data_IF_497714571021
#
_entry.id   IF_497714571021
#
_cell.length_a   1.000
_cell.length_b   1.000
_cell.length_c   1.000
_cell.angle_alpha   90.00
_cell.angle_beta   90.00
_cell.angle_gamma   90.00
#
_symmetry.space_group_name_H-M   'P 1'
#
loop_
_entity.id
_entity.type
_entity.pdbx_description
1 polymer ?
#
# COMPACT_ATOMS: atom_id res chain seq x y z
N UNK A 1 29.59 -8.61 -10.84
CA UNK A 1 27.88 -7.71 -10.66
C UNK A 1 27.08 -8.49 -11.78
N UNK A 2 26.22 -9.12 -12.03
CA UNK A 2 25.44 -9.92 -12.77
C UNK A 2 24.34 -9.16 -13.41
N UNK A 3 23.99 -9.14 -14.24
CA UNK A 3 22.64 -8.86 -15.64
C UNK A 3 21.57 -9.44 -14.14
N UNK A 4 21.87 -10.48 -13.27
CA UNK A 4 20.61 -11.25 -12.97
C UNK A 4 20.39 -9.82 -11.71
N UNK A 5 21.46 -9.20 -11.14
CA UNK A 5 20.86 -8.20 -10.05
C UNK A 5 19.98 -6.87 -10.58
N UNK A 6 19.90 -6.56 -11.43
CA UNK A 6 19.59 -6.00 -12.28
C UNK A 6 17.90 -6.22 -12.67
N UNK A 7 18.02 -7.25 -12.93
CA UNK A 7 16.16 -7.76 -12.95
C UNK A 7 15.79 -8.92 -11.54
N UNK A 8 16.74 -8.05 -10.51
CA UNK A 8 15.82 -7.77 -9.25
C UNK A 8 14.62 -7.26 -8.92
N UNK A 9 13.65 -7.94 -9.76
CA UNK A 9 11.69 -7.04 -9.80
C UNK A 9 11.85 -6.00 -9.31
N UNK A 10 11.40 -4.85 -9.74
CA UNK A 10 10.66 -4.09 -9.27
C UNK A 10 9.68 -4.40 -8.11
N UNK A 11 10.07 -4.84 -7.09
CA UNK A 11 8.78 -5.58 -6.17
C UNK A 11 7.81 -4.58 -5.97
N UNK A 12 6.43 -5.23 -6.68
CA UNK A 12 5.20 -4.11 -6.32
C UNK A 12 4.72 -4.19 -5.27
N UNK A 13 4.54 -3.01 -4.22
CA UNK A 13 4.04 -3.39 -3.27
C UNK A 13 2.63 -3.58 -2.80
N UNK A 14 2.47 -5.17 -2.26
CA UNK A 14 1.02 -4.99 -1.66
C UNK A 14 0.17 -4.51 -0.41
N UNK A 15 -0.33 -3.92 -1.43
CA UNK A 15 -1.78 -2.90 0.36
C UNK A 15 -2.54 -3.75 0.12
N UNK A 16 -3.18 -4.15 1.01
CA UNK A 16 -4.56 -4.60 1.56
C UNK A 16 -5.11 -3.59 1.99
N UNK A 17 -6.28 -3.40 1.32
CA UNK A 17 -7.32 -2.52 2.05
C UNK A 17 -8.55 -2.73 2.79
N UNK A 18 -8.78 -2.78 3.54
CA UNK A 18 -10.20 -3.53 4.46
C UNK A 18 -11.29 -2.35 4.74
N UNK A 19 -12.52 -2.73 4.77
CA UNK A 19 -13.70 -2.32 4.68
C UNK A 19 -13.78 -2.48 6.49
N UNK A 20 -13.58 -0.92 7.61
CA UNK A 20 -14.47 -0.66 8.60
C UNK A 20 -15.79 -0.62 8.64
N UNK A 21 -16.89 -1.39 9.15
CA UNK A 21 -17.99 -1.15 8.90
C UNK A 21 -18.14 -0.33 10.26
N UNK A 22 -17.60 -0.15 11.38
CA UNK A 22 -17.99 0.94 12.22
C UNK A 22 -17.73 2.04 12.54
N UNK A 23 -16.41 1.97 11.46
CA UNK A 23 -16.20 3.41 11.31
C UNK A 23 -16.52 4.17 9.85
N UNK A 24 -17.00 3.48 9.08
CA UNK A 24 -17.45 3.55 7.79
C UNK A 24 -16.47 4.08 6.61
N UNK A 25 -15.04 3.67 6.91
CA UNK A 25 -13.75 3.88 6.40
C UNK A 25 -12.75 2.68 5.76
N UNK A 26 -12.29 3.13 4.72
CA UNK A 26 -11.34 1.79 4.39
C UNK A 26 -10.12 2.22 5.08
N UNK A 27 -9.52 1.02 5.66
CA UNK A 27 -8.30 0.79 6.34
C UNK A 27 -7.35 0.12 5.33
N UNK A 28 -6.13 0.71 5.35
CA UNK A 28 -4.75 0.04 4.34
C UNK A 28 -3.78 -0.36 5.33
N UNK A 29 -3.51 -1.63 5.36
CA UNK A 29 -1.74 -1.80 5.68
C UNK A 29 -1.29 -2.69 4.77
N UNK A 30 0.29 -2.65 4.75
CA UNK A 30 1.11 -3.38 3.46
C UNK A 30 2.56 -3.99 4.97
N UNK A 31 2.56 -5.35 4.75
CA UNK A 31 3.97 -5.87 4.64
C UNK A 31 5.50 -5.67 3.99
N UNK A 32 5.02 -4.85 2.87
CA UNK A 32 6.30 -4.19 2.09
C UNK A 32 6.41 -2.90 2.48
N UNK A 33 5.72 -2.54 3.27
CA UNK A 33 6.00 -1.00 4.27
C UNK A 33 5.76 -0.49 5.51
N UNK A 34 6.77 -0.45 6.24
CA UNK A 34 7.15 -0.47 7.91
C UNK A 34 5.80 0.30 7.88
N UNK A 35 5.03 0.01 9.41
CA UNK A 35 4.15 1.24 9.91
C UNK A 35 3.33 1.42 9.05
N UNK A 36 3.18 1.31 7.72
CA UNK A 36 1.98 1.67 6.73
C UNK A 36 0.41 1.37 7.35
N UNK A 37 -0.21 2.66 8.08
CA UNK A 37 -1.34 2.61 8.86
C UNK A 37 -2.35 3.66 8.20
N UNK A 38 -3.28 3.89 7.56
CA UNK A 38 -3.68 5.12 6.69
C UNK A 38 -5.32 4.74 6.58
N UNK A 39 -5.84 5.53 6.30
CA UNK A 39 -7.65 5.13 6.10
C UNK A 39 -7.99 6.27 5.28
N UNK A 40 -9.36 6.16 4.41
CA UNK A 40 -10.41 7.41 3.64
C UNK A 40 -11.46 6.66 3.53
N UNK A 41 -12.25 7.48 3.14
CA UNK A 41 -13.55 7.31 2.91
C UNK A 41 -13.88 6.50 1.66
N UNK A 42 -13.16 6.55 0.61
CA UNK A 42 -12.74 5.46 -0.40
C UNK A 42 -11.93 4.84 -0.77
N UNK A 43 -11.78 4.02 -2.16
CA UNK A 43 -10.37 3.63 -2.21
C UNK A 43 -9.92 4.33 -3.43
N UNK A 44 -10.71 5.42 -3.91
CA UNK A 44 -10.03 6.05 -4.34
C UNK A 44 -8.88 7.63 -3.89
N UNK A 45 -9.53 7.69 -2.74
CA UNK A 45 -9.13 8.55 -1.48
C UNK A 45 -7.94 8.01 -1.14
N UNK A 46 -8.46 6.40 -0.75
CA UNK A 46 -7.17 6.05 -0.15
C UNK A 46 -5.80 5.44 -0.95
N UNK A 47 -5.91 5.37 -2.40
CA UNK A 47 -5.12 5.08 -2.89
C UNK A 47 -4.54 6.26 -3.34
N UNK A 48 -4.63 7.99 -3.66
CA UNK A 48 -4.15 8.98 -3.38
C UNK A 48 -3.17 8.99 -2.16
N UNK A 49 -3.63 8.85 -1.34
CA UNK A 49 -3.30 9.05 0.23
C UNK A 49 -1.60 8.06 0.13
N UNK A 50 -1.62 7.05 -0.25
CA UNK A 50 -1.05 5.75 -0.38
C UNK A 50 0.35 5.90 -1.74
N UNK A 51 0.12 7.20 -2.28
CA UNK A 51 1.02 7.25 -3.66
C UNK A 51 1.88 8.35 -2.84
N UNK A 52 1.87 9.27 -1.86
CA UNK A 52 2.11 10.25 -1.29
C UNK A 52 3.14 9.05 0.55
N UNK A 53 2.33 8.31 1.41
CA UNK A 53 2.76 7.67 2.44
C UNK A 53 3.63 6.78 2.19
N UNK A 54 3.16 5.84 1.07
CA UNK A 54 4.28 4.95 0.66
C UNK A 54 5.76 5.10 0.45
N UNK A 55 6.28 5.88 -0.66
CA UNK A 55 7.89 6.56 0.12
C UNK A 55 8.19 7.47 0.75
N UNK A 56 6.90 8.48 1.57
CA UNK A 56 7.62 9.27 2.94
C UNK A 56 7.76 7.44 3.71
N UNK A 57 6.85 6.75 4.13
CA UNK A 57 7.33 5.91 4.72
C UNK A 57 8.63 5.25 4.48
N UNK A 58 8.76 4.62 3.27
CA UNK A 58 10.11 3.81 2.80
C UNK A 58 11.17 5.01 2.78
N UNK A 59 11.33 6.11 3.09
CA UNK A 59 12.41 6.96 3.34
C UNK A 59 12.61 7.40 4.54
N UNK A 60 11.63 7.43 5.68
CA UNK A 60 11.62 7.16 7.46
C UNK A 60 11.61 5.84 7.66
N UNK A 61 12.02 4.96 7.28
CA UNK A 61 12.39 3.77 7.30
C UNK A 61 13.66 3.42 7.10
N UNK A 62 14.42 4.52 6.31
CA UNK A 62 15.95 3.98 5.46
C UNK A 62 15.98 3.16 4.55
N UNK A 63 14.83 2.85 4.20
CA UNK A 63 14.67 1.91 2.92
C UNK A 63 15.04 2.21 1.32
N UNK A 64 16.09 2.39 0.77
CA UNK A 64 16.03 3.23 -0.05
C UNK A 64 15.21 2.02 -1.59
N UNK A 65 14.52 3.09 -2.27
CA UNK A 65 14.30 3.28 -3.73
C UNK A 65 14.29 4.12 -4.80
N UNK A 66 14.59 3.85 -5.68
CA UNK A 66 15.09 4.73 -7.01
C UNK A 66 13.50 4.69 -8.25
N UNK A 67 13.00 5.93 -8.28
CA UNK A 67 12.30 6.37 -9.43
C UNK A 67 10.97 5.72 -8.51
N UNK A 68 9.95 5.83 -9.52
CA UNK A 68 8.33 5.46 -9.23
C UNK A 68 8.28 4.18 -8.26
N UNK A 69 7.58 3.97 -7.33
CA UNK A 69 7.15 2.75 -6.56
C UNK A 69 6.12 2.10 -7.59
N UNK A 70 5.92 0.97 -8.20
CA UNK A 70 4.69 0.51 -8.51
C UNK A 70 3.70 -0.86 -7.27
N UNK A 71 2.89 -0.09 -6.79
CA UNK A 71 2.10 -0.89 -5.71
C UNK A 71 0.64 -1.37 -6.01
N UNK A 72 0.07 -3.01 -6.17
CA UNK A 72 -0.98 -2.81 -5.95
C UNK A 72 -2.14 -2.45 -4.99
N UNK A 73 -3.22 -2.18 -4.79
CA UNK A 73 -4.17 -2.51 -3.65
C UNK A 73 -5.46 -3.67 -4.02
N UNK A 74 -5.37 -4.18 -2.62
CA UNK A 74 -6.77 -5.23 -3.00
C UNK A 74 -7.34 -4.84 -1.76
N UNK A 75 -9.13 -4.83 -2.08
CA UNK A 75 -9.92 -4.43 -1.31
C UNK A 75 -10.36 -5.55 -1.02
N UNK A 76 -11.13 -5.84 0.54
CA UNK A 76 -11.63 -6.95 0.99
C UNK A 76 -13.03 -6.21 1.75
N UNK A 77 -13.97 -6.18 1.51
CA UNK A 77 -15.27 -6.27 1.72
C UNK A 77 -16.32 -7.37 2.30
N UNK A 78 -16.45 -7.40 3.87
CA UNK A 78 -17.60 -8.04 3.71
C UNK A 78 -18.96 -8.00 4.12
N UNK A 79 -20.12 -8.42 3.59
CA UNK A 79 -21.50 -8.27 3.61
C UNK A 79 -21.95 -9.29 3.85
N UNK A 80 -23.63 -9.07 4.55
CA UNK A 80 -24.44 -9.94 4.36
C UNK A 80 -25.40 -9.43 3.39
N UNK A 81 -26.07 -10.57 2.72
CA UNK A 81 -27.01 -10.07 1.49
C UNK A 81 -28.21 -11.35 2.44
N UNK A 82 -29.79 -10.06 2.25
CA UNK A 82 -30.64 -10.84 2.49
C UNK A 82 -32.14 -11.39 1.63
#
# INVERSE_FOLDING_TARGET
>A
MSLLDFRRKLKKIDVLAEWDSEAKVWTATSNDVPGLVTEADTLDELAEKLKVMIPEMLEANDIPHIGGIPFSMRSELEAVAL
#
